data_IF_590905681689
#
_entry.id   IF_590905681689
#
_cell.length_a   1.000
_cell.length_b   1.000
_cell.length_c   1.000
_cell.angle_alpha   90.00
_cell.angle_beta   90.00
_cell.angle_gamma   90.00
#
_symmetry.space_group_name_H-M   'P 1'
#
loop_
_entity.id
_entity.type
_entity.pdbx_description
1 polymer ?
#
# COMPACT_ATOMS: atom_id res chain seq x y z
N UNK A 1 -12.99 -3.52 31.54
CA UNK A 1 -12.31 -5.02 31.61
C UNK A 1 -10.81 -3.83 31.87
N UNK A 2 -10.80 -2.86 32.44
CA UNK A 2 -10.23 -2.12 32.46
C UNK A 2 -9.92 -0.48 32.03
N UNK A 3 -9.35 0.55 32.89
CA UNK A 3 -9.10 1.78 32.64
C UNK A 3 -8.22 2.56 32.91
N UNK A 4 -7.10 3.26 32.50
CA UNK A 4 -6.08 3.87 32.52
C UNK A 4 -6.81 5.43 32.16
N UNK A 5 -6.04 6.67 33.27
CA UNK A 5 -6.03 7.67 33.27
C UNK A 5 -4.64 8.65 33.70
N UNK A 6 -4.43 9.09 32.39
CA UNK A 6 -2.93 9.93 32.73
C UNK A 6 -3.19 11.72 32.17
N UNK A 7 -2.02 12.24 32.30
CA UNK A 7 -2.14 13.70 32.13
C UNK A 7 -2.12 13.74 30.19
N UNK A 8 -1.16 12.49 29.37
CA UNK A 8 -1.78 13.10 28.38
C UNK A 8 -3.10 11.93 27.58
N UNK A 9 -3.45 11.57 28.63
CA UNK A 9 -4.72 11.56 27.87
C UNK A 9 -5.71 9.85 28.46
N UNK A 10 -6.77 9.32 28.33
CA UNK A 10 -7.31 7.83 28.75
C UNK A 10 -7.50 6.53 27.63
N UNK A 11 -7.44 5.36 28.17
CA UNK A 11 -7.43 4.20 27.60
C UNK A 11 -8.68 3.89 28.16
N UNK A 12 -9.90 3.27 27.90
CA UNK A 12 -10.91 2.51 28.00
C UNK A 12 -10.91 0.98 27.47
N UNK A 13 -11.02 0.12 27.98
CA UNK A 13 -11.15 -1.22 27.49
C UNK A 13 -12.84 -2.01 27.90
N UNK A 14 -13.27 -2.62 27.03
CA UNK A 14 -15.05 -2.92 27.43
C UNK A 14 -14.90 -4.30 26.24
N UNK A 15 -16.13 -5.23 26.71
CA UNK A 15 -16.59 -6.05 25.96
C UNK A 15 -17.07 -5.60 24.73
N UNK A 16 -16.64 -6.22 23.88
CA UNK A 16 -17.36 -5.54 22.58
C UNK A 16 -17.15 -6.39 21.19
N UNK A 17 -17.93 -7.01 20.94
CA UNK A 17 -17.64 -8.28 19.42
C UNK A 17 -16.97 -7.69 17.88
N UNK A 18 -17.45 -6.36 17.96
CA UNK A 18 -17.07 -5.71 16.78
C UNK A 18 -16.53 -4.62 16.69
N UNK A 19 -15.77 -3.84 15.78
CA UNK A 19 -15.21 -2.46 15.95
C UNK A 19 -16.44 -1.35 15.63
N UNK A 20 -16.35 -0.45 16.45
CA UNK A 20 -17.15 0.70 16.44
C UNK A 20 -16.81 1.58 15.22
N UNK A 21 -18.41 1.68 14.58
CA UNK A 21 -18.14 2.04 12.97
C UNK A 21 -17.79 4.05 13.66
N UNK A 22 -17.85 4.69 12.67
CA UNK A 22 -17.72 5.99 12.56
C UNK A 22 -18.44 7.11 12.97
N UNK A 23 -19.47 6.51 12.89
CA UNK A 23 -20.99 6.37 13.52
C UNK A 23 -21.32 6.67 14.83
N UNK A 24 -21.04 5.76 15.08
CA UNK A 24 -20.81 4.93 16.72
C UNK A 24 -19.71 5.98 17.41
N UNK A 25 -18.77 6.27 16.89
CA UNK A 25 -17.59 7.03 18.07
C UNK A 25 -18.15 8.49 17.71
N UNK A 26 -18.85 8.83 16.33
CA UNK A 26 -19.26 10.28 16.87
C UNK A 26 -20.71 10.99 17.59
N UNK A 27 -21.47 9.36 17.77
CA UNK A 27 -22.42 9.14 18.55
C UNK A 27 -21.72 9.36 20.56
N UNK A 28 -20.66 8.74 20.16
CA UNK A 28 -20.27 8.49 21.59
C UNK A 28 -19.55 10.23 22.16
N UNK A 29 -19.26 10.71 21.30
CA UNK A 29 -18.87 11.65 21.44
C UNK A 29 -19.68 12.92 21.39
N UNK A 30 -20.29 13.02 21.15
CA UNK A 30 -22.04 13.97 21.27
C UNK A 30 -22.23 13.49 22.73
N UNK A 31 -22.43 12.69 22.90
CA UNK A 31 -23.11 12.25 24.16
C UNK A 31 -22.38 12.54 25.28
N UNK A 32 -20.93 12.40 25.11
CA UNK A 32 -19.67 12.89 26.18
C UNK A 32 -19.44 14.23 26.41
N UNK A 33 -19.76 15.13 24.90
CA UNK A 33 -19.80 16.30 24.85
C UNK A 33 -21.42 17.23 25.66
N UNK A 34 -22.49 16.60 25.34
CA UNK A 34 -23.35 16.86 26.02
C UNK A 34 -23.30 17.03 27.58
N UNK A 35 -23.34 15.76 28.36
CA UNK A 35 -22.97 15.40 29.38
C UNK A 35 -21.87 16.27 30.10
N UNK A 36 -20.46 16.93 29.45
CA UNK A 36 -19.92 18.17 29.65
C UNK A 36 -20.71 19.39 29.78
N UNK A 37 -20.75 19.84 28.52
CA UNK A 37 -21.94 20.54 28.47
C UNK A 37 -23.00 21.31 29.74
N UNK A 38 -23.78 20.05 30.37
CA UNK A 38 -24.41 19.83 31.57
C UNK A 38 -24.11 20.69 32.52
N UNK A 39 -22.54 20.76 32.81
CA UNK A 39 -21.90 21.66 33.98
C UNK A 39 -22.84 20.51 35.18
N UNK A 40 -22.19 19.16 35.41
CA UNK A 40 -22.73 18.75 36.03
C UNK A 40 -21.79 18.56 37.47
N UNK A 41 -22.59 18.92 38.53
CA UNK A 41 -21.10 18.69 40.11
C UNK A 41 -20.80 17.38 40.16
N UNK A 42 -19.72 17.27 40.16
CA UNK A 42 -19.39 16.10 40.94
C UNK A 42 -19.33 16.25 42.58
N UNK A 43 -19.76 15.27 43.18
CA UNK A 43 -19.83 14.92 44.49
C UNK A 43 -19.35 13.53 45.72
N UNK A 44 -18.42 13.29 46.68
CA UNK A 44 -17.67 12.32 46.74
C UNK A 44 -18.17 12.26 48.22
N UNK A 45 -18.59 10.96 48.37
CA UNK A 45 -19.49 10.26 50.07
C UNK A 45 -18.69 9.19 49.95
N UNK A 46 -18.55 8.99 51.33
CA UNK A 46 -17.92 7.42 52.17
C UNK A 46 -19.16 7.01 52.78
N UNK A 47 -19.27 5.40 52.56
CA UNK A 47 -20.31 5.26 52.82
C UNK A 47 -20.03 3.51 53.29
N UNK A 48 -20.95 2.51 53.55
CA UNK A 48 -20.14 0.73 53.76
C UNK A 48 -20.47 0.62 52.41
N UNK A 49 -20.00 -0.29 51.79
CA UNK A 49 -19.87 -0.88 50.54
C UNK A 49 -21.40 -1.44 50.62
N UNK A 50 -21.76 -2.11 51.58
CA UNK A 50 -23.43 -2.97 51.70
C UNK A 50 -24.31 -1.35 50.90
N UNK A 51 -23.56 -0.44 51.39
CA UNK A 51 -24.93 0.89 51.28
C UNK A 51 -24.59 1.37 50.13
N UNK A 52 -23.40 1.48 49.11
CA UNK A 52 -23.21 2.11 47.98
C UNK A 52 -23.60 0.73 47.12
N UNK A 53 -23.52 -0.73 47.06
CA UNK A 53 -24.44 -1.47 46.10
C UNK A 53 -25.57 -1.37 46.18
N UNK A 54 -26.30 -1.01 47.01
CA UNK A 54 -27.62 -0.81 47.56
C UNK A 54 -28.03 0.60 46.67
N UNK A 55 -27.52 1.53 47.14
CA UNK A 55 -27.44 2.95 46.53
C UNK A 55 -27.42 2.82 44.96
N UNK A 56 -26.81 1.92 44.20
CA UNK A 56 -27.02 1.81 42.84
C UNK A 56 -25.16 2.23 42.43
N UNK A 57 -24.08 2.06 43.35
CA UNK A 57 -23.17 2.26 42.93
C UNK A 57 -22.27 1.12 41.51
N UNK A 58 -22.03 1.38 41.08
CA UNK A 58 -21.19 1.05 39.92
C UNK A 58 -20.12 0.48 40.55
N UNK A 59 -19.82 -0.89 40.47
CA UNK A 59 -18.17 -1.28 40.93
C UNK A 59 -17.40 -1.64 40.54
N UNK A 60 -16.50 -1.23 39.10
CA UNK A 60 -15.76 -1.45 38.01
C UNK A 60 -14.55 -1.82 38.59
N UNK A 61 -13.90 -3.52 38.19
CA UNK A 61 -12.45 -3.84 38.62
C UNK A 61 -12.96 -4.71 39.58
N UNK A 62 -12.65 -6.29 39.83
CA UNK A 62 -12.80 -6.73 40.50
C UNK A 62 -12.00 -7.19 41.68
N UNK A 63 -11.87 -5.50 42.44
CA UNK A 63 -11.09 -5.12 43.45
C UNK A 63 -11.70 -5.83 44.79
N UNK A 64 -11.05 -6.16 45.90
CA UNK A 64 -11.44 -6.32 47.27
C UNK A 64 -11.35 -4.94 47.54
N UNK A 65 -12.61 -4.46 47.68
CA UNK A 65 -13.49 -3.25 48.22
C UNK A 65 -13.54 -3.20 50.16
N UNK A 66 -12.57 -2.38 50.62
CA UNK A 66 -13.01 -2.43 51.97
C UNK A 66 -14.32 -2.07 52.58
N UNK A 67 -14.63 -2.67 53.79
CA UNK A 67 -15.95 -1.55 54.45
C UNK A 67 -16.90 -0.64 54.18
N UNK A 68 -15.86 0.80 54.05
CA UNK A 68 -15.65 1.80 53.45
C UNK A 68 -15.25 2.14 52.40
N UNK A 69 -16.08 2.51 51.76
CA UNK A 69 -15.62 2.90 50.01
C UNK A 69 -16.28 4.13 49.98
N UNK A 70 -15.25 5.03 49.01
CA UNK A 70 -15.28 6.29 48.13
C UNK A 70 -16.08 6.26 47.07
N UNK A 71 -17.31 6.87 47.60
CA UNK A 71 -18.23 6.64 46.26
C UNK A 71 -18.68 8.30 45.21
N UNK A 72 -18.25 8.02 44.17
CA UNK A 72 -18.31 9.37 42.80
C UNK A 72 -19.69 9.38 42.91
N UNK A 73 -20.15 10.33 42.60
CA UNK A 73 -21.51 11.07 41.38
C UNK A 73 -20.94 11.84 41.14
N UNK A 74 -21.57 11.63 39.79
CA UNK A 74 -21.69 12.75 38.60
C UNK A 74 -23.40 13.05 38.53
N UNK A 75 -23.59 14.35 38.88
CA UNK A 75 -24.96 14.51 38.58
C UNK A 75 -25.62 13.80 39.42
N UNK A 76 -26.99 13.47 38.92
CA UNK A 76 -27.69 11.97 39.11
C UNK A 76 -28.05 10.61 38.11
N UNK A 77 -26.79 10.75 37.38
CA UNK A 77 -26.57 9.58 36.51
C UNK A 77 -25.85 8.55 36.99
N UNK A 78 -24.70 9.15 37.19
CA UNK A 78 -23.85 7.98 37.28
C UNK A 78 -23.08 8.39 38.75
N UNK A 79 -22.78 7.09 39.55
CA UNK A 79 -22.67 6.47 40.48
C UNK A 79 -21.55 5.83 40.94
N UNK A 80 -20.00 5.53 41.45
CA UNK A 80 -19.59 4.74 41.17
C UNK A 80 -18.30 4.50 42.41
N UNK A 81 -17.75 3.45 42.66
CA UNK A 81 -17.05 3.50 43.26
C UNK A 81 -15.41 3.54 42.96
N UNK A 82 -14.89 4.84 43.82
CA UNK A 82 -13.72 5.79 42.65
C UNK A 82 -12.69 6.22 43.93
N UNK A 83 -11.51 5.05 43.87
CA UNK A 83 -10.38 6.25 44.50
C UNK A 83 -9.77 7.14 43.87
N UNK A 84 -9.82 7.83 42.70
CA UNK A 84 -9.14 8.75 42.17
C UNK A 84 -9.63 10.07 42.18
N UNK A 85 -8.87 10.71 41.50
CA UNK A 85 -9.31 12.01 41.65
C UNK A 85 -9.88 12.96 40.77
N UNK A 86 -10.62 13.73 40.87
CA UNK A 86 -11.64 13.80 39.79
C UNK A 86 -12.07 15.67 39.74
N UNK A 87 -12.46 16.22 38.51
CA UNK A 87 -13.22 17.09 38.51
C UNK A 87 -14.24 17.55 39.06
N UNK A 88 -14.21 18.75 39.63
CA UNK A 88 -15.59 19.35 40.66
C UNK A 88 -16.88 19.67 39.79
N UNK A 89 -16.95 19.72 38.04
CA UNK A 89 -17.67 19.92 37.67
C UNK A 89 -17.51 19.42 36.19
N UNK A 90 -18.38 18.85 35.33
CA UNK A 90 -18.05 18.19 34.43
C UNK A 90 -17.88 19.02 33.28
N UNK A 91 -17.99 20.65 33.81
CA UNK A 91 -17.58 21.63 32.27
C UNK A 91 -16.30 21.22 32.19
N UNK A 92 -15.21 21.42 33.44
CA UNK A 92 -13.94 21.60 33.64
C UNK A 92 -13.23 20.67 32.81
N UNK A 93 -13.62 20.04 32.38
CA UNK A 93 -13.23 18.86 31.00
C UNK A 93 -12.83 19.76 29.78
N UNK A 94 -14.07 20.30 29.26
CA UNK A 94 -14.00 21.10 28.19
C UNK A 94 -14.20 20.41 26.90
N UNK A 95 -13.45 19.50 26.48
CA UNK A 95 -13.42 18.92 25.30
C UNK A 95 -12.83 17.46 25.54
N UNK A 96 -13.47 16.80 24.53
CA UNK A 96 -13.06 14.99 25.07
C UNK A 96 -13.03 14.43 22.94
N UNK A 97 -12.15 13.93 22.87
CA UNK A 97 -12.06 13.23 21.43
C UNK A 97 -11.36 12.11 21.84
N UNK A 98 -11.96 11.00 20.94
CA UNK A 98 -11.69 9.15 20.96
C UNK A 98 -10.71 9.61 19.50
N UNK A 99 -9.52 9.55 19.78
CA UNK A 99 -7.90 8.91 18.79
C UNK A 99 -8.36 8.13 18.20
N UNK A 100 -8.75 6.42 18.81
CA UNK A 100 -8.47 5.51 18.45
C UNK A 100 -9.05 4.36 18.79
N UNK A 101 -9.49 3.74 18.25
CA UNK A 101 -10.67 2.04 18.65
C UNK A 101 -9.98 0.95 18.14
N UNK A 102 -9.91 -0.30 18.81
CA UNK A 102 -8.73 -1.17 18.38
C UNK A 102 -9.52 -2.41 19.42
N UNK A 103 -9.14 -3.80 18.49
CA UNK A 103 -9.06 -4.76 19.44
C UNK A 103 -7.92 -5.33 20.26
N UNK A 104 -8.18 -5.73 21.43
CA UNK A 104 -7.00 -5.73 21.90
C UNK A 104 -6.98 -7.42 22.55
N UNK A 105 -8.19 -8.44 22.82
CA UNK A 105 -8.18 -9.63 22.47
C UNK A 105 -9.65 -10.20 22.04
N UNK A 106 -9.53 -11.18 21.85
CA UNK A 106 -11.14 -11.73 21.28
C UNK A 106 -12.41 -11.10 22.63
N UNK A 107 -12.95 -10.30 21.83
CA UNK A 107 -14.45 -9.99 22.17
C UNK A 107 -14.40 -8.92 23.20
N UNK A 108 -13.13 -8.08 23.36
CA UNK A 108 -12.39 -6.75 24.10
C UNK A 108 -11.61 -5.96 23.01
N UNK A 109 -12.36 -4.33 23.61
CA UNK A 109 -12.47 -3.23 22.45
C UNK A 109 -11.65 -2.45 23.69
N UNK A 110 -10.68 -1.48 22.90
CA UNK A 110 -10.14 -0.93 23.80
C UNK A 110 -10.25 0.70 23.01
N UNK A 111 -10.51 2.09 23.79
CA UNK A 111 -10.82 3.12 23.16
C UNK A 111 -9.75 3.47 23.62
N UNK A 112 -9.07 4.89 22.97
CA UNK A 112 -7.67 5.91 23.56
C UNK A 112 -8.64 6.70 23.26
N UNK A 113 -8.47 7.39 24.48
CA UNK A 113 -9.19 9.10 23.82
C UNK A 113 -8.75 10.61 24.71
N UNK A 114 -8.59 11.39 24.63
CA UNK A 114 -7.98 12.77 25.10
C UNK A 114 -8.96 13.94 25.46
N UNK A 115 -8.66 14.25 26.73
CA UNK A 115 -9.43 15.87 27.18
C UNK A 115 -8.79 16.74 27.47
N UNK A 116 -9.28 17.97 27.72
CA UNK A 116 -9.33 19.39 27.98
C UNK A 116 -7.91 20.11 26.57
N UNK A 117 -6.74 20.50 27.25
CA UNK A 117 -6.21 21.04 26.78
C UNK A 117 -5.21 20.02 25.76
N UNK A 118 -5.02 18.57 25.78
CA UNK A 118 -4.44 17.76 25.02
C UNK A 118 -5.50 17.09 23.46
N UNK A 119 -6.99 17.05 23.81
CA UNK A 119 -8.27 17.42 22.65
C UNK A 119 -7.51 18.58 21.95
N UNK A 120 -7.77 19.50 22.77
CA UNK A 120 -7.32 20.69 21.69
C UNK A 120 -6.34 21.06 21.07
N UNK A 121 -5.17 20.46 21.60
CA UNK A 121 -3.79 20.29 20.89
C UNK A 121 -4.23 19.12 19.13
N UNK A 122 -4.63 17.90 19.61
CA UNK A 122 -5.02 17.33 18.40
C UNK A 122 -5.78 17.92 17.56
N UNK A 123 -6.76 18.94 17.90
CA UNK A 123 -7.31 19.59 17.07
C UNK A 123 -6.57 20.90 16.56
N UNK A 124 -5.87 20.89 16.83
CA UNK A 124 -4.78 22.18 16.35
C UNK A 124 -3.69 21.56 15.44
N UNK A 125 -3.30 19.83 15.55
CA UNK A 125 -2.67 19.59 14.66
C UNK A 125 -3.55 19.25 13.50
N UNK A 126 -4.63 18.43 13.62
CA UNK A 126 -4.95 17.85 12.38
C UNK A 126 -5.43 19.10 11.44
N UNK A 127 -6.06 20.57 12.09
CA UNK A 127 -6.44 21.47 11.13
C UNK A 127 -5.07 22.07 10.70
N UNK A 128 -3.90 21.97 11.45
CA UNK A 128 -2.41 22.65 10.44
C UNK A 128 -2.07 21.57 8.76
N UNK A 129 -2.49 20.56 9.73
CA UNK A 129 -2.05 19.06 8.35
C UNK A 129 -3.11 19.55 7.25
N UNK A 130 -4.22 19.96 7.98
CA UNK A 130 -5.22 19.96 6.57
C UNK A 130 -4.83 21.27 4.99
N UNK A 131 -4.17 22.36 6.25
CA UNK A 131 -3.88 23.62 5.70
C UNK A 131 -2.60 23.72 4.82
N UNK A 132 -2.11 22.22 5.63
CA UNK A 132 -0.31 22.40 5.15
C UNK A 132 -0.72 21.51 3.63
N UNK A 133 -1.79 20.25 3.79
CA UNK A 133 -1.87 19.45 2.42
C UNK A 133 -2.52 20.60 1.71
N UNK A 134 -3.33 21.09 2.08
CA UNK A 134 -4.05 22.43 1.21
C UNK A 134 -2.96 23.04 -0.11
N UNK A 135 -2.44 23.54 1.03
CA UNK A 135 -1.12 24.38 0.64
C UNK A 135 -0.01 23.58 -0.57
N UNK A 136 0.60 22.64 0.29
CA UNK A 136 0.99 21.79 -1.12
C UNK A 136 0.47 21.37 -2.22
N UNK A 137 -1.10 20.75 -1.91
CA UNK A 137 -1.71 20.72 -3.52
C UNK A 137 -2.16 22.25 -4.44
N UNK A 138 -1.61 23.33 -3.64
CA UNK A 138 -2.13 24.74 -4.28
C UNK A 138 -4.03 24.50 -4.45
N UNK A 139 -4.29 24.32 -3.67
CA UNK A 139 -5.88 24.35 -3.31
C UNK A 139 -6.44 25.00 -1.80
N UNK A 140 -7.79 24.98 -1.86
CA UNK A 140 -8.12 25.44 -0.62
C UNK A 140 -8.61 23.92 0.09
N UNK A 141 -8.98 23.76 1.79
CA UNK A 141 -9.06 22.66 2.36
C UNK A 141 -10.01 21.67 1.84
N UNK A 142 -11.12 22.52 1.44
CA UNK A 142 -12.42 21.56 0.71
C UNK A 142 -12.51 21.28 -0.52
N UNK A 143 -11.63 21.27 -1.08
CA UNK A 143 -11.18 20.66 -2.75
C UNK A 143 -10.01 19.70 -2.52
N UNK A 144 -8.99 19.50 -1.19
CA UNK A 144 -8.48 18.28 -1.53
C UNK A 144 -8.44 17.14 -1.63
N UNK A 145 -9.88 16.58 -1.36
CA UNK A 145 -10.23 15.11 -2.14
C UNK A 145 -10.37 15.16 -3.29
N UNK A 146 -11.09 16.36 -4.13
CA UNK A 146 -11.49 16.63 -5.60
C UNK A 146 -9.86 16.77 -6.06
N UNK A 147 -8.77 17.43 -5.75
CA UNK A 147 -7.52 17.13 -6.29
C UNK A 147 -6.96 15.84 -6.43
N UNK A 148 -6.62 15.29 -5.59
CA UNK A 148 -6.24 13.90 -5.19
C UNK A 148 -7.08 13.21 -6.40
N UNK A 149 -8.31 12.87 -6.28
CA UNK A 149 -9.16 12.20 -7.41
C UNK A 149 -8.68 12.85 -8.58
N UNK A 150 -8.59 13.89 -8.78
CA UNK A 150 -7.94 14.57 -10.49
C UNK A 150 -6.54 13.78 -10.57
N UNK A 151 -5.57 13.28 -9.65
CA UNK A 151 -4.46 13.33 -9.96
C UNK A 151 -4.11 11.69 -10.04
N UNK A 152 -5.17 10.61 -9.43
CA UNK A 152 -5.09 9.56 -9.65
C UNK A 152 -5.83 9.06 -11.30
N UNK A 153 -7.16 10.08 -11.87
CA UNK A 153 -7.94 10.06 -12.93
C UNK A 153 -6.81 10.33 -13.94
N UNK A 154 -6.23 11.00 -13.83
CA UNK A 154 -4.32 11.77 -14.42
C UNK A 154 -3.84 10.67 -14.88
N UNK A 155 -3.67 10.12 -14.00
CA UNK A 155 -2.45 9.07 -13.54
C UNK A 155 -2.66 7.80 -14.50
N UNK A 156 -3.97 7.40 -14.29
CA UNK A 156 -4.66 6.57 -15.26
C UNK A 156 -4.64 6.50 -16.63
N UNK A 157 -5.02 7.85 -16.90
CA UNK A 157 -4.68 8.26 -18.76
C UNK A 157 -3.82 8.81 -19.18
N UNK A 158 -2.62 8.85 -18.30
CA UNK A 158 -1.06 8.66 -18.42
C UNK A 158 -0.45 7.59 -18.32
N UNK A 159 -0.78 7.12 -17.90
CA UNK A 159 -0.61 5.14 -17.76
C UNK A 159 -1.15 4.38 -19.71
N UNK A 160 -2.27 4.62 -19.47
CA UNK A 160 -3.05 3.85 -21.18
C UNK A 160 -2.37 5.00 -22.13
N UNK A 161 -2.39 6.46 -21.80
CA UNK A 161 -1.02 6.94 -23.36
C UNK A 161 0.25 6.44 -23.50
N UNK A 162 0.93 6.09 -22.21
CA UNK A 162 2.53 5.48 -22.61
C UNK A 162 2.29 4.30 -23.06
N UNK A 163 1.13 3.57 -22.76
CA UNK A 163 1.06 2.21 -23.31
C UNK A 163 1.12 2.08 -24.86
N UNK A 164 -0.18 2.81 -25.46
CA UNK A 164 -0.56 2.97 -26.45
C UNK A 164 0.72 3.93 -27.54
N UNK A 165 1.29 4.42 -26.94
CA UNK A 165 2.85 5.28 -27.47
C UNK A 165 4.01 4.28 -27.59
N UNK A 166 3.69 3.48 -26.66
CA UNK A 166 4.90 2.31 -27.03
C UNK A 166 4.53 1.34 -27.69
N UNK A 167 3.35 0.92 -28.27
CA UNK A 167 2.63 -0.16 -28.80
C UNK A 167 3.05 0.48 -30.53
N UNK A 168 2.58 2.10 -30.75
CA UNK A 168 2.75 2.67 -31.91
C UNK A 168 4.52 2.71 -32.36
N UNK A 169 5.18 2.78 -31.06
CA UNK A 169 6.82 3.27 -31.69
C UNK A 169 6.98 1.63 -31.82
N UNK A 170 6.60 0.41 -31.15
CA UNK A 170 7.39 -0.81 -31.45
C UNK A 170 7.20 -1.07 -32.70
N UNK A 171 5.63 -1.09 -33.29
CA UNK A 171 5.09 -1.21 -34.52
C UNK A 171 5.84 -0.72 -35.66
N UNK A 172 6.11 0.83 -35.53
CA UNK A 172 7.07 1.73 -36.31
C UNK A 172 8.64 1.20 -36.38
N UNK A 173 8.74 0.73 -34.87
CA UNK A 173 10.66 0.07 -34.92
C UNK A 173 10.86 -0.83 -35.71
N UNK A 174 9.67 -2.43 -35.63
CA UNK A 174 9.83 -3.57 -36.33
C UNK A 174 9.83 -3.40 -37.83
N UNK A 175 9.62 -2.05 -38.16
CA UNK A 175 9.26 -2.13 -39.86
C UNK A 175 10.99 -1.68 -40.20
N UNK A 176 11.70 -0.90 -39.12
CA UNK A 176 12.94 -0.86 -39.51
C UNK A 176 13.87 -1.56 -39.34
N UNK A 177 13.72 -2.58 -38.49
CA UNK A 177 14.64 -3.68 -38.33
C UNK A 177 14.92 -4.92 -39.48
N UNK A 178 16.33 -4.55 -39.51
CA UNK A 178 16.85 -5.53 -41.17
C UNK A 178 16.41 -7.27 -41.01
N UNK A 179 16.04 -7.71 -41.38
CA UNK A 179 16.53 -9.17 -41.57
C UNK A 179 17.43 -9.73 -42.57
N UNK A 180 18.06 -10.94 -41.81
CA UNK A 180 18.61 -12.02 -43.20
C UNK A 180 18.04 -13.12 -43.68
N UNK A 181 17.91 -13.96 -44.66
CA UNK A 181 17.03 -14.49 -44.79
C UNK A 181 18.20 -15.67 -44.78
N UNK A 182 17.90 -16.87 -44.52
CA UNK A 182 18.31 -18.40 -44.06
C UNK A 182 17.90 -19.52 -44.08
N UNK A 183 17.91 -19.90 -45.06
CA UNK A 183 16.63 -21.46 -45.01
C UNK A 183 15.10 -20.90 -45.07
N UNK A 184 14.67 -20.58 -45.89
CA UNK A 184 13.56 -19.57 -45.79
C UNK A 184 12.97 -19.14 -44.39
N UNK A 185 14.08 -18.88 -43.58
CA UNK A 185 13.72 -18.04 -42.39
C UNK A 185 14.16 -16.88 -42.53
N UNK A 186 13.21 -15.65 -41.40
CA UNK A 186 13.95 -14.37 -41.79
C UNK A 186 14.35 -14.34 -40.35
N UNK A 187 15.47 -13.63 -40.06
CA UNK A 187 16.30 -13.76 -38.91
C UNK A 187 16.61 -12.34 -38.86
N UNK A 188 16.11 -11.69 -37.42
CA UNK A 188 16.43 -10.38 -36.82
C UNK A 188 17.26 -10.88 -36.05
N UNK A 189 18.49 -9.77 -35.22
CA UNK A 189 19.75 -9.62 -34.81
C UNK A 189 19.37 -8.49 -34.46
N UNK A 190 19.47 -7.98 -33.44
CA UNK A 190 19.19 -6.41 -33.17
C UNK A 190 19.61 -6.10 -31.62
N UNK A 191 20.62 -5.20 -31.53
CA UNK A 191 21.12 -4.64 -29.96
C UNK A 191 19.35 -3.41 -29.76
N UNK A 192 18.99 -3.24 -28.95
CA UNK A 192 17.47 -2.95 -28.51
C UNK A 192 17.84 -2.84 -26.83
N UNK A 193 19.25 -2.21 -26.45
CA UNK A 193 19.74 -1.06 -25.47
C UNK A 193 18.97 -0.26 -25.44
N UNK A 194 18.07 0.85 -26.14
CA UNK A 194 17.07 1.59 -25.75
C UNK A 194 15.45 1.47 -25.75
N UNK A 195 15.15 0.15 -25.70
CA UNK A 195 14.05 -0.50 -24.81
C UNK A 195 14.22 -1.43 -23.84
N UNK A 196 12.70 -1.47 -23.06
CA UNK A 196 12.54 -1.76 -22.01
C UNK A 196 12.56 -3.52 -22.39
N UNK A 197 12.34 -4.53 -21.51
CA UNK A 197 11.88 -5.56 -21.98
C UNK A 197 10.48 -5.85 -22.31
N UNK A 198 9.55 -4.89 -21.69
CA UNK A 198 8.10 -5.51 -22.35
C UNK A 198 8.27 -4.94 -23.54
N UNK A 199 8.96 -3.77 -24.03
CA UNK A 199 9.00 -3.17 -25.39
C UNK A 199 9.64 -3.83 -26.37
N UNK A 200 10.78 -5.37 -25.65
CA UNK A 200 11.76 -6.67 -26.73
C UNK A 200 10.32 -7.19 -26.82
N UNK A 201 9.85 -7.61 -25.78
CA UNK A 201 8.89 -8.65 -25.80
C UNK A 201 7.53 -8.14 -26.83
N UNK A 202 6.82 -7.15 -26.51
CA UNK A 202 5.80 -6.43 -27.65
C UNK A 202 6.50 -6.95 -29.25
N UNK A 203 7.75 -6.08 -28.93
CA UNK A 203 8.76 -6.44 -30.62
C UNK A 203 8.56 -7.75 -31.30
N UNK A 204 8.87 -8.42 -30.21
CA UNK A 204 9.10 -10.31 -30.72
C UNK A 204 7.86 -10.53 -31.33
N UNK A 205 6.60 -10.28 -30.47
CA UNK A 205 5.48 -10.70 -31.22
C UNK A 205 5.00 -9.84 -31.75
N UNK A 206 5.00 -8.72 -32.42
CA UNK A 206 5.16 -7.90 -33.97
C UNK A 206 5.92 -8.42 -34.77
N UNK A 207 6.82 -9.00 -35.18
CA UNK A 207 7.43 -9.57 -35.97
C UNK A 207 7.06 -11.27 -35.98
N UNK A 208 6.40 -11.86 -35.04
CA UNK A 208 6.01 -12.88 -35.53
C UNK A 208 4.75 -12.93 -36.14
N UNK A 209 4.04 -11.88 -35.71
CA UNK A 209 2.63 -11.40 -36.19
C UNK A 209 2.57 -11.02 -37.97
N UNK A 210 3.94 -10.25 -38.45
CA UNK A 210 4.19 -9.93 -39.30
C UNK A 210 5.10 -11.27 -40.44
N UNK A 211 5.65 -12.02 -39.68
CA UNK A 211 6.37 -12.51 -40.53
C UNK A 211 6.66 -14.31 -39.96
N UNK A 212 5.59 -14.99 -40.38
CA UNK A 212 5.19 -16.55 -39.89
C UNK A 212 6.26 -17.68 -39.90
N UNK A 213 7.32 -17.30 -40.70
CA UNK A 213 8.85 -18.01 -40.32
C UNK A 213 9.95 -16.57 -39.87
N UNK A 214 9.58 -16.89 -38.96
CA UNK A 214 10.92 -15.62 -37.94
C UNK A 214 11.58 -16.08 -36.82
N UNK A 215 13.24 -15.85 -36.41
CA UNK A 215 13.54 -15.85 -35.65
C UNK A 215 14.14 -14.36 -35.41
N UNK A 216 13.78 -13.86 -34.16
CA UNK A 216 14.22 -13.24 -33.59
C UNK A 216 15.60 -13.29 -32.17
N UNK A 217 16.39 -12.51 -32.25
CA UNK A 217 17.13 -12.19 -31.31
C UNK A 217 17.73 -10.70 -30.79
N UNK A 218 16.85 -10.27 -29.92
CA UNK A 218 17.02 -9.12 -29.68
C UNK A 218 17.93 -8.92 -27.85
N UNK A 219 18.82 -8.21 -27.80
CA UNK A 219 19.45 -7.93 -27.01
C UNK A 219 19.36 -6.74 -26.47
N UNK A 220 20.18 -6.46 -25.14
CA UNK A 220 20.13 -5.66 -24.03
C UNK A 220 21.41 -5.01 -23.68
N UNK A 221 22.37 -4.48 -23.80
CA UNK A 221 23.61 -4.19 -22.94
C UNK A 221 23.50 -3.13 -21.33
N UNK A 222 23.61 -4.02 -20.20
CA UNK A 222 23.43 -3.25 -19.29
C UNK A 222 24.56 -3.74 -18.28
N UNK A 223 25.69 -2.41 -18.42
CA UNK A 223 27.19 -2.67 -17.86
C UNK A 223 28.14 -4.01 -18.20
N UNK A 224 27.95 -5.08 -17.66
CA UNK A 224 28.79 -6.19 -18.16
C UNK A 224 27.90 -7.26 -18.37
N UNK A 225 26.56 -7.31 -18.16
CA UNK A 225 25.60 -8.17 -18.92
C UNK A 225 24.91 -7.79 -19.84
N UNK A 226 24.44 -8.89 -21.03
CA UNK A 226 23.70 -8.97 -22.13
C UNK A 226 21.89 -9.58 -21.55
N UNK A 227 21.06 -8.57 -21.69
CA UNK A 227 19.51 -9.29 -21.53
C UNK A 227 19.33 -9.60 -23.06
N UNK A 228 19.30 -11.25 -23.04
CA UNK A 228 18.96 -11.79 -24.86
C UNK A 228 17.44 -11.87 -24.56
N UNK A 229 16.48 -11.97 -25.30
CA UNK A 229 15.84 -12.27 -25.55
C UNK A 229 15.08 -13.41 -26.85
N UNK A 230 14.64 -14.15 -26.93
CA UNK A 230 14.80 -14.96 -28.30
C UNK A 230 13.29 -15.31 -28.71
N UNK A 231 13.08 -14.90 -29.99
CA UNK A 231 11.64 -15.59 -30.30
C UNK A 231 11.82 -16.36 -31.54
N UNK A 232 10.82 -17.28 -31.74
CA UNK A 232 10.62 -18.42 -32.38
C UNK A 232 9.46 -18.44 -33.25
N UNK A 233 9.07 -17.96 -34.14
CA UNK A 233 7.51 -18.11 -34.61
C UNK A 233 7.27 -19.93 -35.04
N UNK A 234 5.97 -20.35 -34.47
CA UNK A 234 5.55 -21.70 -34.84
C UNK A 234 6.15 -22.58 -35.39
N UNK A 235 6.16 -21.52 -36.83
CA UNK A 235 6.49 -22.71 -38.10
C UNK A 235 8.27 -22.83 -38.04
N UNK A 236 8.86 -22.36 -37.30
CA UNK A 236 10.55 -22.42 -37.17
C UNK A 236 10.85 -23.46 -36.42
N UNK A 237 10.08 -24.05 -35.05
CA UNK A 237 10.53 -25.05 -34.24
C UNK A 237 10.58 -26.38 -34.18
N UNK A 238 10.61 -26.61 -35.64
CA UNK A 238 11.24 -27.81 -36.19
C UNK A 238 12.28 -27.69 -36.28
N UNK A 239 12.84 -27.04 -36.84
CA UNK A 239 14.48 -26.67 -37.61
C UNK A 239 15.08 -26.13 -36.52
N UNK A 240 14.39 -24.86 -35.72
CA UNK A 240 15.21 -23.79 -34.84
C UNK A 240 14.01 -23.81 -33.94
N UNK A 241 14.57 -23.84 -31.93
CA UNK A 241 14.20 -23.61 -31.02
C UNK A 241 14.56 -22.56 -30.48
N UNK A 242 13.91 -22.05 -28.94
CA UNK A 242 13.85 -20.92 -29.00
C UNK A 242 15.16 -21.77 -27.53
N UNK A 243 14.99 -23.52 -27.00
CA UNK A 243 15.94 -23.77 -26.44
C UNK A 243 17.18 -24.46 -27.13
N UNK A 244 17.20 -24.77 -28.17
CA UNK A 244 18.48 -24.79 -29.54
C UNK A 244 19.18 -23.63 -29.10
N UNK A 245 19.03 -22.54 -29.12
CA UNK A 245 19.33 -21.72 -29.60
C UNK A 245 20.50 -20.92 -28.50
N UNK A 246 19.20 -21.79 -27.13
CA UNK A 246 19.95 -20.96 -25.54
C UNK A 246 21.01 -22.14 -25.53
N UNK A 247 20.95 -23.52 -25.99
CA UNK A 247 22.23 -24.35 -25.70
C UNK A 247 23.45 -23.94 -26.42
N UNK A 248 23.36 -23.48 -27.75
CA UNK A 248 24.05 -23.07 -28.31
C UNK A 248 24.71 -21.62 -27.49
N UNK A 249 23.98 -21.09 -27.34
CA UNK A 249 25.00 -20.23 -26.71
C UNK A 249 25.84 -20.42 -25.34
N UNK A 250 24.92 -21.57 -24.33
CA UNK A 250 25.48 -21.61 -23.55
C UNK A 250 26.46 -23.03 -23.30
N UNK A 251 27.45 -22.93 -24.94
CA UNK A 251 28.79 -23.59 -25.13
C UNK A 251 29.62 -22.48 -25.27
N UNK A 252 29.50 -21.10 -25.31
CA UNK A 252 30.08 -19.87 -25.54
C UNK A 252 30.36 -19.59 -24.42
N UNK A 253 29.38 -18.97 -23.62
CA UNK A 253 29.04 -17.97 -22.59
C UNK A 253 28.85 -18.50 -21.27
N UNK A 254 28.58 -17.86 -20.03
CA UNK A 254 28.22 -18.42 -18.87
C UNK A 254 26.97 -17.64 -19.29
N UNK A 255 25.85 -18.42 -18.64
CA UNK A 255 23.89 -17.48 -18.50
C UNK A 255 23.26 -17.94 -17.77
N UNK A 256 22.22 -17.11 -17.72
CA UNK A 256 21.04 -17.91 -16.59
C UNK A 256 19.99 -17.39 -17.59
N UNK A 257 19.11 -18.19 -17.53
CA UNK A 257 17.69 -17.69 -18.04
C UNK A 257 17.22 -19.53 -18.24
N UNK A 258 15.97 -18.98 -19.39
CA UNK A 258 15.29 -20.24 -19.78
C UNK A 258 13.99 -19.79 -21.04
N UNK A 259 13.44 -20.55 -21.15
CA UNK A 259 12.26 -20.71 -21.71
C UNK A 259 11.39 -22.21 -22.44
N UNK A 260 10.81 -21.14 -23.48
CA UNK A 260 9.49 -22.28 -24.15
C UNK A 260 10.73 -22.58 -25.42
N UNK A 261 9.61 -23.41 -26.22
CA UNK A 261 10.45 -24.29 -27.63
C UNK A 261 9.96 -22.42 -28.81
N UNK A 262 9.30 -21.64 -28.35
CA UNK A 262 8.64 -20.50 -29.56
C UNK A 262 9.48 -19.03 -28.53
N UNK A 263 10.19 -19.28 -27.62
CA UNK A 263 10.26 -17.96 -26.73
C UNK A 263 11.75 -18.30 -25.30
N UNK A 264 12.21 -17.49 -25.26
CA UNK A 264 13.38 -17.48 -24.38
C UNK A 264 14.01 -16.21 -23.74
N UNK A 265 14.22 -15.99 -22.41
CA UNK A 265 15.01 -14.89 -21.66
C UNK A 265 15.99 -15.55 -20.91
N UNK A 266 17.32 -14.70 -21.59
CA UNK A 266 18.76 -15.26 -20.43
C UNK A 266 19.36 -13.99 -20.41
N UNK A 267 20.18 -14.03 -19.41
CA UNK A 267 21.41 -13.06 -19.09
C UNK A 267 22.60 -13.28 -19.04
N UNK A 268 23.18 -13.15 -19.64
CA UNK A 268 24.72 -13.42 -19.85
C UNK A 268 26.21 -12.40 -19.69
N UNK A 269 26.73 -13.13 -19.07
CA UNK A 269 27.95 -12.08 -18.69
C UNK A 269 29.04 -12.64 -20.02
N UNK A 270 28.90 -11.19 -20.16
CA UNK A 270 29.64 -10.79 -21.71
C UNK A 270 30.07 -9.15 -21.46
N UNK A 271 31.36 -8.81 -22.04
CA UNK A 271 31.95 -8.20 -21.56
C UNK A 271 32.54 -7.36 -22.98
N UNK A 272 31.91 -7.83 -23.91
CA UNK A 272 32.42 -7.25 -25.28
C UNK A 272 30.96 -7.49 -26.31
N UNK A 273 30.59 -6.44 -26.21
CA UNK A 273 28.89 -6.70 -26.96
C UNK A 273 29.01 -6.84 -28.22
N UNK A 274 30.43 -6.19 -29.48
CA UNK A 274 30.65 -6.72 -30.76
C UNK A 274 31.01 -8.25 -31.10
N UNK A 275 31.91 -8.99 -29.81
CA UNK A 275 31.70 -9.80 -30.21
C UNK A 275 30.23 -11.22 -30.01
N UNK A 276 29.15 -10.70 -28.80
CA UNK A 276 28.53 -11.03 -28.85
C UNK A 276 27.30 -11.24 -30.14
N UNK A 277 27.43 -9.87 -30.52
CA UNK A 277 26.31 -9.71 -31.88
C UNK A 277 27.39 -10.66 -32.92
N UNK A 278 28.72 -10.82 -33.40
CA UNK A 278 29.11 -11.71 -34.32
C UNK A 278 29.21 -13.07 -33.71
N UNK A 279 28.98 -13.63 -32.87
CA UNK A 279 29.21 -14.89 -32.10
C UNK A 279 27.01 -15.40 -32.92
N UNK A 280 26.11 -14.28 -33.10
CA UNK A 280 24.89 -14.70 -33.68
C UNK A 280 24.83 -14.58 -35.19
N UNK A 281 25.69 -13.69 -35.35
CA UNK A 281 25.94 -14.05 -37.15
C UNK A 281 26.41 -15.79 -37.17
N UNK A 282 27.56 -16.06 -36.58
CA UNK A 282 27.97 -16.95 -36.62
C UNK A 282 27.09 -18.30 -36.74
N UNK A 283 26.25 -18.10 -35.64
CA UNK A 283 24.99 -19.44 -34.97
C UNK A 283 24.21 -19.85 -36.18
N UNK A 284 23.40 -18.58 -36.88
CA UNK A 284 22.73 -18.18 -37.88
C UNK A 284 23.17 -18.39 -39.20
N UNK A 285 24.35 -18.56 -39.70
CA UNK A 285 25.51 -18.18 -40.71
C UNK A 285 24.81 -17.33 -41.37
N UNK A 286 24.64 -15.69 -41.22
CA UNK A 286 24.36 -14.51 -41.50
C UNK A 286 25.50 -13.93 -41.44
N UNK A 287 25.86 -13.53 -42.31
CA UNK A 287 27.25 -12.60 -42.88
C UNK A 287 27.06 -11.73 -43.75
N UNK A 288 26.77 -10.26 -43.02
CA UNK A 288 26.88 -8.87 -44.12
C UNK A 288 27.42 -9.08 -45.43
#
# INVERSE_FOLDING_TARGET
>A
KGSLVTDEGLRFDFSHNKALSKDEISRIEKIIAFEIDEAKKTSINQMSYKDAIKAGALAFFDEKYEDDVRVLNIGTKSMELCGGTHVDNTNDIKIFKILNEQSISNGVRRIEAVAGNEAYNEFQKAFNMNRDIASSLGVSPDKIINKIDSFQDNESIQQKTIKKLNKQFVSLFSKTIESFVSNNTNIFLQDCSNLNRDQIKDLIDDIKSIHSNSISVFYSSNKNKIDCFIGVSKKCTHEYNAKKILELLSKKYTLKGGGSDTFATLIIDVQDKSAFHKTLEQIFNVTK
#
